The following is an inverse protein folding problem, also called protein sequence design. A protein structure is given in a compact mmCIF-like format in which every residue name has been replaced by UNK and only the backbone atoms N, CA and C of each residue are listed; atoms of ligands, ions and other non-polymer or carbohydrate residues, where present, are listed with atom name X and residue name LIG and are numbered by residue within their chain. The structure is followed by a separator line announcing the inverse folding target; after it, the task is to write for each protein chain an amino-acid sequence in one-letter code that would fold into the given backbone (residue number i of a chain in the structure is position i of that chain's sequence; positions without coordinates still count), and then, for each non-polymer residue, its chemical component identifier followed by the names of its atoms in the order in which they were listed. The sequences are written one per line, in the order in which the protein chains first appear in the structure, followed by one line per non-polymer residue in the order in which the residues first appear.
data_IF_788603851415
#
_entry.id   IF_788603851415
#
_cell.length_a   1.000
_cell.length_b   1.000
_cell.length_c   1.000
_cell.angle_alpha   90.00
_cell.angle_beta   90.00
_cell.angle_gamma   90.00
#
_symmetry.space_group_name_H-M   'P 1'
#
loop_
_entity.id
_entity.type
_entity.pdbx_description
1 polymer ?
#
# COMPACT_ATOMS: atom_id res chain seq x y z
N UNK A 1 22.40 21.84 -4.99
CA UNK A 1 22.11 20.27 -4.45
C UNK A 1 20.79 19.86 -4.16
N UNK A 2 20.66 18.92 -5.19
CA UNK A 2 19.34 18.28 -5.00
C UNK A 2 19.42 17.16 -3.99
N UNK A 3 18.24 17.59 -2.97
CA UNK A 3 18.19 16.37 -2.06
C UNK A 3 17.74 15.64 -2.18
N UNK A 4 18.37 13.98 -2.52
CA UNK A 4 17.83 12.57 -2.11
C UNK A 4 17.53 12.35 -1.67
N UNK A 5 15.79 12.59 -1.76
CA UNK A 5 14.82 12.63 -0.38
C UNK A 5 13.95 10.99 -1.22
N UNK A 6 14.63 10.56 -2.40
CA UNK A 6 14.23 9.24 -2.89
C UNK A 6 14.21 7.67 -1.65
N UNK A 7 15.14 8.46 -0.97
CA UNK A 7 15.18 6.75 0.26
C UNK A 7 14.52 6.75 1.60
N UNK A 8 14.44 8.29 1.95
CA UNK A 8 13.82 8.16 3.64
C UNK A 8 12.66 7.68 3.69
N UNK A 9 12.03 7.19 3.30
CA UNK A 9 10.43 7.04 3.31
C UNK A 9 9.45 6.04 2.46
N UNK A 10 10.54 5.32 2.35
CA UNK A 10 10.45 3.45 2.30
C UNK A 10 10.63 2.18 2.74
N UNK A 11 11.51 2.74 3.91
CA UNK A 11 11.83 1.26 4.64
C UNK A 11 10.56 1.16 5.82
N UNK A 12 10.33 2.11 6.49
CA UNK A 12 9.61 1.91 7.90
C UNK A 12 8.07 2.71 7.74
N UNK A 13 7.47 2.27 6.90
CA UNK A 13 6.29 2.67 6.66
C UNK A 13 5.19 1.47 7.10
N UNK A 14 5.17 1.69 8.22
CA UNK A 14 4.25 0.72 9.39
C UNK A 14 2.34 0.43 8.58
N UNK A 15 2.19 1.87 8.19
CA UNK A 15 1.04 2.38 7.86
C UNK A 15 0.40 3.11 6.05
N UNK A 16 -0.37 2.71 6.17
CA UNK A 16 -1.01 2.77 4.85
C UNK A 16 -1.82 4.16 4.73
N UNK A 17 -1.55 5.68 4.62
CA UNK A 17 -2.43 6.53 4.07
C UNK A 17 -3.03 6.65 2.87
N UNK A 18 -4.55 5.91 3.52
CA UNK A 18 -5.37 6.44 2.15
C UNK A 18 -6.21 7.62 1.65
N UNK A 19 -6.02 8.61 2.60
CA UNK A 19 -6.53 9.88 2.89
C UNK A 19 -5.66 10.99 1.76
N UNK A 20 -4.45 10.46 1.80
CA UNK A 20 -3.33 11.28 0.43
C UNK A 20 -3.50 10.75 -0.53
N UNK A 21 -3.61 11.55 -1.85
CA UNK A 21 -3.62 10.52 -2.82
C UNK A 21 -2.68 10.46 -3.50
N UNK A 22 -1.49 10.79 -3.18
CA UNK A 22 0.11 10.68 -3.64
C UNK A 22 0.46 9.46 -2.67
N UNK A 23 0.12 8.95 -1.56
CA UNK A 23 0.70 7.99 -0.94
C UNK A 23 -0.41 7.06 -1.35
N UNK A 24 -1.39 7.33 -1.53
CA UNK A 24 -2.08 5.66 -1.94
C UNK A 24 -1.59 5.29 -3.21
N UNK A 25 -1.54 6.29 -3.86
CA UNK A 25 -1.01 6.09 -5.60
C UNK A 25 0.74 5.11 -5.85
N UNK A 26 1.23 5.74 -4.78
CA UNK A 26 2.42 4.96 -4.22
C UNK A 26 2.58 3.24 -3.82
N UNK A 27 1.49 3.47 -2.87
CA UNK A 27 1.26 2.46 -2.13
C UNK A 27 0.93 1.31 -2.81
N UNK A 28 -0.22 1.45 -3.91
CA UNK A 28 -0.68 0.99 -5.01
C UNK A 28 0.10 0.39 -6.18
N UNK A 29 0.87 0.99 -6.09
CA UNK A 29 2.25 0.58 -7.71
C UNK A 29 3.04 -0.34 -6.70
N UNK A 30 3.52 -0.08 -5.72
CA UNK A 30 4.59 -0.91 -4.11
C UNK A 30 3.46 -2.38 -4.30
N UNK A 31 2.05 -2.08 -4.04
CA UNK A 31 1.43 -3.42 -3.96
C UNK A 31 0.85 -4.17 -5.26
N UNK A 32 1.18 -3.53 -6.47
CA UNK A 32 0.89 -4.01 -7.26
C UNK A 32 -0.93 -3.96 -7.62
N UNK A 33 -1.15 -3.00 -6.80
CA UNK A 33 -2.70 -2.88 -7.02
C UNK A 33 -3.28 -1.88 -7.28
N UNK A 34 -4.98 -1.89 -7.45
CA UNK A 34 -4.79 -0.08 -7.95
C UNK A 34 -5.61 0.18 -6.59
N UNK A 35 -5.61 1.82 -6.50
CA UNK A 35 -6.19 3.04 -5.26
C UNK A 35 -7.18 2.21 -5.30
N UNK A 36 -8.24 2.28 -5.64
CA UNK A 36 -9.73 1.60 -5.34
C UNK A 36 -8.98 0.06 -4.26
N UNK A 37 -8.66 -0.44 -5.04
CA UNK A 37 -8.56 -1.63 -3.93
C UNK A 37 -7.91 -1.52 -2.64
N UNK A 38 -6.91 -1.03 -2.54
CA UNK A 38 -6.06 -0.32 -1.65
C UNK A 38 -6.81 -0.02 -0.41
N UNK A 39 -7.83 0.79 -1.27
CA UNK A 39 -9.17 1.85 0.21
C UNK A 39 -9.61 0.58 0.66
N UNK A 40 -10.42 -0.35 -0.08
CA UNK A 40 -11.19 -1.44 -0.03
C UNK A 40 -10.26 -2.69 0.62
N UNK A 41 -9.13 -2.65 0.37
CA UNK A 41 -8.25 -3.63 1.90
C UNK A 41 -8.05 -2.62 2.78
N UNK A 42 -8.00 -1.06 3.09
CA UNK A 42 -7.58 -0.69 4.32
C UNK A 42 -8.71 -1.04 5.06
N UNK A 43 -10.02 -0.68 4.63
CA UNK A 43 -11.33 -0.91 5.10
C UNK A 43 -11.74 -1.58 5.53
N UNK A 44 -10.98 -3.01 4.67
CA UNK A 44 -11.49 -4.63 5.65
C UNK A 44 -10.82 -4.65 6.79
N UNK A 45 -9.06 -4.47 6.17
CA UNK A 45 -7.90 -5.31 7.65
C UNK A 45 -7.65 -3.95 8.44
N UNK A 46 -7.85 -2.47 8.14
CA UNK A 46 -7.41 -1.54 8.61
C UNK A 46 -6.22 -0.90 7.53
N UNK A 47 -5.34 0.41 8.08
CA UNK A 47 -4.26 0.67 7.34
C UNK A 47 -3.15 0.23 7.57
N UNK A 48 -2.81 -0.98 8.51
CA UNK A 48 -1.72 -2.00 8.56
C UNK A 48 -1.33 -1.92 7.51
N UNK A 49 -0.09 -1.53 6.65
CA UNK A 49 0.94 -2.12 5.93
C UNK A 49 0.69 -3.94 5.53
N UNK A 50 1.46 -4.50 6.62
CA UNK A 50 1.38 -6.22 6.53
C UNK A 50 -0.41 -6.39 6.65
N UNK A 51 -1.45 -6.37 7.11
CA UNK A 51 -2.51 -7.08 6.87
C UNK A 51 -3.02 -6.72 5.74
N UNK A 52 -2.73 -5.13 5.03
CA UNK A 52 -3.38 -5.01 3.70
C UNK A 52 -2.54 -5.85 2.83
N UNK A 53 -0.73 -6.61 2.80
CA UNK A 53 -0.43 -7.35 1.79
C UNK A 53 -0.68 -8.55 1.75
N UNK A 54 -1.16 -9.14 3.30
CA UNK A 54 -1.92 -10.45 3.39
C UNK A 54 -3.52 -10.38 2.58
N UNK A 55 -4.00 -9.52 2.93
CA UNK A 55 -5.34 -9.37 2.41
C UNK A 55 -5.58 -8.96 0.90
N UNK A 56 -4.28 -8.35 -0.10
CA UNK A 56 -3.93 -8.48 -1.12
C UNK A 56 -3.55 -9.80 -1.70
N UNK A 57 -2.71 -10.39 -1.13
CA UNK A 57 -1.86 -11.50 -1.55
C UNK A 57 -2.59 -12.74 -1.69
N UNK A 58 -3.90 -13.16 -0.59
CA UNK A 58 -4.51 -14.03 -0.56
C UNK A 58 -5.32 -14.05 -1.56
N UNK A 59 -5.55 -13.38 -2.43
CA UNK A 59 -6.65 -13.29 -3.36
C UNK A 59 -6.61 -13.70 -4.54
N UNK A 60 -4.64 -13.71 -4.90
CA UNK A 60 -4.20 -13.99 -6.22
C UNK A 60 -4.01 -15.84 -6.06
N UNK A 61 -4.09 -16.69 -4.66
CA UNK A 61 -4.16 -18.10 -4.63
C UNK A 61 -5.42 -18.68 -4.93
N UNK A 62 -6.68 -17.81 -4.65
CA UNK A 62 -7.23 -18.87 -5.16
C UNK A 62 -8.24 -18.94 -6.99
N UNK A 63 -7.26 -18.34 -7.01
CA UNK A 63 -7.60 -18.62 -8.84
C UNK A 63 -6.38 -18.94 -9.57
N UNK A 64 -5.86 -20.00 -9.32
CA UNK A 64 -5.50 -21.29 -9.79
C UNK A 64 -5.76 -22.71 -9.65
#
# INVERSE_FOLDING_TARGET
MSDDKSKSQGQDRERINVNQEYELRDWAKSLKTTPERLKEAVQAVGDRADKVREYLGERDKSGS
#
